data_IF_874629570332
#
_entry.id   IF_874629570332
#
_cell.length_a   1.000
_cell.length_b   1.000
_cell.length_c   1.000
_cell.angle_alpha   90.00
_cell.angle_beta   90.00
_cell.angle_gamma   90.00
#
_symmetry.space_group_name_H-M   'P 1'
#
loop_
_entity.id
_entity.type
_entity.pdbx_description
1 polymer ?
#
# COMPACT_ATOMS: atom_id res chain seq x y z
N UNK A 1 2.45 29.26 1.68
CA UNK A 1 1.12 29.59 2.55
C UNK A 1 -0.14 29.82 1.48
N UNK A 2 -0.66 28.33 1.08
CA UNK A 2 -1.89 28.73 0.41
C UNK A 2 -2.85 29.71 0.49
N UNK A 3 -3.38 30.70 0.50
CA UNK A 3 -4.33 31.17 1.37
C UNK A 3 -5.84 30.49 1.31
N UNK A 4 -6.68 30.12 2.24
CA UNK A 4 -8.38 29.81 2.04
C UNK A 4 -9.12 30.84 0.96
N UNK A 5 -8.76 29.44 -0.03
CA UNK A 5 -10.17 30.10 -1.17
C UNK A 5 -9.12 30.05 -2.67
N UNK A 6 -7.92 29.69 -2.90
CA UNK A 6 -7.46 29.06 -4.06
C UNK A 6 -7.74 27.91 -4.43
N UNK A 7 -8.25 28.44 -5.96
CA UNK A 7 -8.66 26.71 -6.62
C UNK A 7 -7.64 25.54 -6.73
N UNK A 8 -7.95 24.75 -6.45
CA UNK A 8 -6.97 23.41 -6.19
C UNK A 8 -5.99 23.32 -7.73
N UNK A 9 -4.98 23.45 -7.42
CA UNK A 9 -4.03 22.94 -8.71
C UNK A 9 -4.39 21.34 -9.13
N UNK A 10 -4.34 20.99 -10.08
CA UNK A 10 -4.51 19.84 -10.05
C UNK A 10 -3.32 19.05 -9.79
N UNK A 11 -1.81 19.60 -9.82
CA UNK A 11 -0.95 18.54 -9.04
C UNK A 11 -1.05 18.74 -8.01
N UNK A 12 -1.67 19.15 -6.80
CA UNK A 12 -2.36 19.09 -5.63
C UNK A 12 -3.35 17.95 -5.52
N UNK A 13 -3.71 18.04 -6.05
CA UNK A 13 -5.14 16.57 -5.98
C UNK A 13 -4.35 15.22 -6.64
N UNK A 14 -3.43 15.19 -7.25
CA UNK A 14 -2.39 14.42 -7.72
C UNK A 14 -1.25 13.69 -6.43
N UNK A 15 -0.91 14.43 -6.05
CA UNK A 15 0.34 14.36 -5.40
C UNK A 15 -0.45 13.17 -4.35
N UNK A 16 -1.43 13.17 -3.51
CA UNK A 16 -1.42 11.91 -2.50
C UNK A 16 -2.31 11.16 -3.87
N UNK A 17 -2.26 11.00 -4.60
CA UNK A 17 -2.34 9.59 -5.66
C UNK A 17 -1.03 9.28 -6.03
N UNK A 18 -0.13 9.52 -6.42
CA UNK A 18 1.26 9.55 -6.91
C UNK A 18 1.79 8.66 -5.36
N UNK A 19 1.80 9.55 -4.39
CA UNK A 19 2.57 8.91 -3.12
C UNK A 19 1.72 7.60 -2.74
N UNK A 20 0.02 7.47 -3.08
CA UNK A 20 -0.22 5.99 -2.80
C UNK A 20 0.40 5.01 -3.49
N UNK A 21 0.37 5.15 -5.12
CA UNK A 21 1.15 5.11 -6.05
C UNK A 21 2.56 4.21 -6.24
N UNK A 22 2.95 5.17 -5.41
CA UNK A 22 4.70 4.99 -5.26
C UNK A 22 4.69 3.83 -3.79
N UNK A 23 4.04 4.51 -3.64
CA UNK A 23 3.61 2.92 -2.07
C UNK A 23 3.33 1.90 -2.13
N UNK A 24 2.40 1.79 -3.35
CA UNK A 24 2.11 0.20 -3.64
C UNK A 24 2.87 -0.50 -4.28
N UNK A 25 3.17 0.19 -5.14
CA UNK A 25 4.86 -0.97 -5.95
C UNK A 25 5.96 -1.27 -5.04
N UNK A 26 5.98 0.46 -4.12
CA UNK A 26 7.47 -0.49 -3.31
C UNK A 26 6.87 -1.57 -2.33
N UNK A 27 5.20 -1.69 -1.90
CA UNK A 27 5.08 -2.72 -0.85
C UNK A 27 4.69 -3.83 -1.65
N UNK A 28 4.26 -4.18 -3.30
CA UNK A 28 3.86 -5.13 -3.79
C UNK A 28 5.33 -6.20 -4.13
N UNK A 29 5.69 -5.11 -4.86
CA UNK A 29 7.19 -5.91 -5.65
C UNK A 29 8.29 -5.90 -4.02
N UNK A 30 8.68 -4.72 -3.26
CA UNK A 30 9.23 -5.19 -2.19
C UNK A 30 9.19 -6.21 -1.60
N UNK A 31 8.30 -7.28 -1.15
CA UNK A 31 8.13 -8.19 -0.39
C UNK A 31 7.82 -9.45 -1.59
N UNK A 32 6.97 -9.31 -2.50
CA UNK A 32 6.92 -10.03 -3.58
C UNK A 32 7.81 -11.13 -4.18
N UNK A 33 9.07 -10.20 -4.71
CA UNK A 33 10.42 -10.64 -5.34
C UNK A 33 10.84 -11.46 -4.46
N UNK A 34 10.97 -10.62 -3.16
CA UNK A 34 11.74 -11.25 -2.08
C UNK A 34 11.51 -12.86 -1.81
N UNK A 35 9.92 -12.85 -1.18
CA UNK A 35 9.84 -14.45 -1.09
C UNK A 35 10.20 -15.67 -2.23
N UNK A 36 10.20 -15.26 -3.22
CA UNK A 36 10.25 -16.01 -4.91
C UNK A 36 11.97 -16.13 -5.01
N UNK A 37 12.44 -14.61 -4.74
CA UNK A 37 14.19 -15.07 -4.27
C UNK A 37 14.83 -15.99 -3.15
N UNK A 38 14.03 -15.91 -2.24
CA UNK A 38 14.26 -16.85 -1.20
C UNK A 38 14.44 -18.47 -1.19
N UNK A 39 13.04 -18.77 -2.06
CA UNK A 39 12.50 -20.11 -2.47
C UNK A 39 13.48 -20.37 -3.50
N UNK A 40 13.72 -19.71 -4.82
CA UNK A 40 14.71 -19.87 -5.62
C UNK A 40 15.55 -20.10 -5.19
N UNK A 41 16.78 -19.65 -4.48
CA UNK A 41 17.99 -19.71 -3.53
C UNK A 41 18.26 -20.25 -2.69
N UNK A 42 16.94 -21.70 -2.34
CA UNK A 42 17.43 -22.80 -1.10
C UNK A 42 17.06 -21.69 0.39
N UNK A 43 17.24 -20.60 0.30
CA UNK A 43 17.10 -19.65 1.92
C UNK A 43 15.53 -20.45 2.79
N UNK A 44 14.23 -20.50 2.01
CA UNK A 44 13.38 -20.77 2.50
C UNK A 44 13.63 -22.76 3.28
N UNK A 45 14.29 -23.54 2.52
CA UNK A 45 14.47 -24.48 2.57
C UNK A 45 15.20 -24.74 3.82
N UNK A 46 16.14 -23.60 4.13
CA UNK A 46 17.30 -23.70 5.19
C UNK A 46 16.66 -23.32 6.47
N UNK A 47 15.96 -22.25 6.46
CA UNK A 47 14.86 -21.95 7.40
C UNK A 47 13.93 -22.64 8.00
N UNK A 48 13.51 -23.82 7.26
CA UNK A 48 12.81 -24.30 7.52
C UNK A 48 13.08 -25.97 8.55
N UNK A 49 14.87 -25.47 8.39
CA UNK A 49 15.63 -26.70 9.43
C UNK A 49 15.65 -25.81 10.62
N UNK A 50 15.06 -24.94 10.90
CA UNK A 50 15.12 -24.12 12.28
C UNK A 50 13.65 -23.94 12.97
N UNK A 51 13.91 -23.77 14.34
CA UNK A 51 12.89 -23.87 14.99
C UNK A 51 12.19 -22.47 14.47
N UNK A 52 11.94 -22.01 13.72
CA UNK A 52 11.59 -20.68 13.50
C UNK A 52 10.09 -21.04 12.75
N UNK A 53 8.62 -20.41 13.20
CA UNK A 53 7.37 -20.35 12.40
C UNK A 53 7.32 -19.72 11.65
N UNK A 54 6.53 -20.59 10.44
CA UNK A 54 6.08 -19.76 9.21
C UNK A 54 5.31 -18.06 9.72
N UNK A 55 4.94 -17.97 10.71
CA UNK A 55 3.96 -16.48 11.02
C UNK A 55 5.29 -15.64 11.57
N UNK A 56 6.21 -16.36 12.12
CA UNK A 56 6.98 -15.23 12.86
C UNK A 56 8.21 -14.95 11.55
N UNK A 57 8.20 -15.93 10.58
CA UNK A 57 8.93 -15.46 9.17
C UNK A 57 8.16 -14.84 8.67
N UNK A 58 7.63 -14.53 8.84
CA UNK A 58 6.57 -14.12 7.47
C UNK A 58 6.31 -12.28 8.14
N UNK A 59 5.77 -12.70 9.23
CA UNK A 59 5.76 -11.29 10.87
C UNK A 59 7.14 -10.49 10.48
N UNK A 60 8.11 -11.19 10.25
CA UNK A 60 10.03 -10.37 10.43
C UNK A 60 9.66 -9.73 9.16
N UNK A 61 9.05 -9.89 7.94
CA UNK A 61 9.62 -9.64 6.71
C UNK A 61 8.39 -8.62 6.66
N UNK A 62 7.50 -8.49 6.95
CA UNK A 62 5.97 -7.64 7.02
C UNK A 62 6.81 -6.08 7.94
N UNK A 63 6.87 -6.45 9.02
CA UNK A 63 7.27 -5.39 9.99
C UNK A 63 8.95 -4.93 9.20
N UNK A 64 9.95 -5.51 9.12
CA UNK A 64 10.83 -4.89 7.90
C UNK A 64 10.67 -4.50 6.87
N UNK A 65 9.84 -4.84 6.01
CA UNK A 65 9.70 -4.02 5.04
C UNK A 65 8.86 -2.94 5.21
N UNK A 66 8.34 -3.11 6.12
CA UNK A 66 6.63 -1.80 6.62
C UNK A 66 7.82 -0.82 7.33
N UNK A 67 8.59 -0.90 7.44
CA UNK A 67 9.33 0.18 8.44
C UNK A 67 10.01 1.06 7.00
N UNK A 68 11.05 0.27 6.13
CA UNK A 68 11.60 0.96 4.85
C UNK A 68 10.50 1.58 4.06
N UNK A 69 9.29 0.46 3.91
CA UNK A 69 8.24 1.31 3.19
C UNK A 69 8.13 2.89 3.94
N UNK A 70 7.68 3.21 4.97
CA UNK A 70 7.49 4.45 5.18
C UNK A 70 8.24 5.22 5.58
N UNK A 71 10.03 5.02 5.79
CA UNK A 71 11.18 6.12 5.46
C UNK A 71 10.66 6.42 4.24
N UNK A 72 10.79 5.86 3.30
CA UNK A 72 10.73 5.80 1.48
C UNK A 72 9.54 6.65 1.63
N UNK A 73 8.12 6.52 1.62
CA UNK A 73 7.14 7.40 1.73
C UNK A 73 7.38 9.09 2.44
N UNK A 74 7.91 8.99 3.55
CA UNK A 74 8.06 9.79 4.32
C UNK A 74 9.05 10.62 3.60
N UNK A 75 10.28 10.16 2.96
CA UNK A 75 11.72 10.87 2.06
C UNK A 75 10.73 11.81 0.36
N UNK A 76 10.00 10.36 -0.04
CA UNK A 76 8.99 10.98 -1.36
C UNK A 76 8.14 12.69 -1.03
N UNK A 77 7.32 11.90 0.23
CA UNK A 77 6.71 13.10 0.72
C UNK A 77 7.54 14.51 1.13
N UNK A 78 8.53 14.55 1.59
CA UNK A 78 9.05 15.56 1.94
C UNK A 78 9.98 16.11 1.18
N UNK A 79 10.78 15.30 -0.20
CA UNK A 79 11.10 16.18 -1.20
C UNK A 79 10.05 16.58 -2.37
N UNK A 80 8.50 16.12 -2.09
CA UNK A 80 7.33 16.62 -2.99
C UNK A 80 7.05 17.92 -2.11
N UNK A 81 7.34 18.04 -1.00
CA UNK A 81 6.72 18.97 -0.29
C UNK A 81 7.74 20.05 -0.51
N UNK A 82 9.42 20.17 -1.09
CA UNK A 82 10.41 20.62 -0.78
C UNK A 82 9.98 21.56 -2.50
N UNK A 83 10.21 20.32 -3.34
CA UNK A 83 9.89 20.82 -4.71
C UNK A 83 8.88 21.18 -4.96
N UNK A 84 7.51 21.11 -4.81
CA UNK A 84 6.29 21.32 -5.56
C UNK A 84 5.44 22.41 -4.38
N UNK A 85 5.94 22.59 -2.98
CA UNK A 85 5.23 23.35 -1.86
C UNK A 85 3.83 23.28 -2.16
N UNK A 86 3.09 21.97 -1.80
CA UNK A 86 1.65 21.88 -1.80
C UNK A 86 1.45 21.18 -0.33
N UNK A 87 0.21 21.90 -0.28
CA UNK A 87 -0.31 22.52 1.44
C UNK A 87 -1.02 21.09 1.55
N UNK A 88 -0.25 21.04 2.92
CA UNK A 88 -0.84 20.11 3.88
C UNK A 88 -2.00 20.42 4.82
N UNK A 89 -3.41 20.84 4.56
CA UNK A 89 -4.24 21.01 5.57
C UNK A 89 -5.07 20.72 6.97
N UNK A 90 -4.44 19.07 6.83
CA UNK A 90 -4.80 17.97 7.98
C UNK A 90 -3.86 17.96 8.43
N UNK A 91 -3.97 16.98 9.81
CA UNK A 91 -2.87 16.34 10.23
C UNK A 91 -1.96 15.29 9.71
N UNK A 92 -0.86 15.89 10.20
CA UNK A 92 0.04 15.04 9.92
C UNK A 92 0.28 13.35 10.21
N UNK A 93 -0.27 13.78 11.61
CA UNK A 93 -0.24 12.18 12.45
C UNK A 93 -1.47 11.34 10.92
N UNK A 94 -2.56 11.90 10.66
CA UNK A 94 -3.16 11.42 10.23
C UNK A 94 -3.07 10.77 8.61
N UNK A 95 -2.01 11.64 8.32
CA UNK A 95 -1.41 11.33 7.17
C UNK A 95 -0.37 10.26 7.59
N UNK A 96 0.06 9.83 8.07
CA UNK A 96 1.03 8.70 8.84
C UNK A 96 0.62 7.83 8.92
N UNK A 97 -0.61 7.90 9.87
CA UNK A 97 -1.86 6.69 9.66
C UNK A 97 -1.61 6.01 8.47
N UNK A 98 -2.15 6.60 7.99
CA UNK A 98 -2.91 6.48 6.47
C UNK A 98 -2.21 5.36 5.65
N UNK A 99 -0.66 5.89 5.86
CA UNK A 99 0.40 5.40 4.40
C UNK A 99 0.63 3.90 5.70
N UNK A 100 0.83 4.28 7.12
CA UNK A 100 0.97 3.18 8.22
C UNK A 100 0.32 1.72 7.76
N UNK A 101 -1.45 2.13 8.23
CA UNK A 101 -2.30 0.77 7.97
C UNK A 101 -2.18 0.62 6.66
N UNK A 102 -1.79 1.64 5.35
CA UNK A 102 -2.27 1.32 3.79
C UNK A 102 -1.10 0.56 3.44
N UNK A 103 0.69 0.62 3.58
CA UNK A 103 1.19 0.03 4.09
C UNK A 103 1.41 -1.55 4.71
N UNK A 104 1.07 -1.60 5.94
CA UNK A 104 1.13 -3.17 6.15
C UNK A 104 -0.72 -3.97 5.36
N UNK A 105 -1.56 -3.05 4.82
CA UNK A 105 -2.92 -3.85 3.69
C UNK A 105 -2.01 -4.33 2.52
N UNK A 106 -1.27 -3.50 1.52
CA UNK A 106 -0.27 -3.70 0.64
C UNK A 106 0.90 -4.58 0.29
N UNK A 107 1.83 -4.27 1.63
CA UNK A 107 2.76 -5.43 2.37
C UNK A 107 1.39 -7.05 1.80
N UNK A 108 0.81 -7.16 2.77
CA UNK A 108 -0.25 -8.11 2.86
C UNK A 108 -0.48 -8.82 1.66
N UNK A 109 -0.59 -7.62 1.10
CA UNK A 109 -1.29 -8.65 -0.63
C UNK A 109 -0.45 -9.11 -1.30
N UNK A 110 0.85 -7.97 -1.02
CA UNK A 110 2.16 -8.52 -1.95
C UNK A 110 2.29 -9.84 -1.77
N UNK A 111 2.23 -10.35 -0.27
CA UNK A 111 2.73 -11.19 0.57
C UNK A 111 2.23 -12.45 -0.54
N UNK A 112 0.33 -12.16 0.23
CA UNK A 112 -0.37 -13.53 -0.42
C UNK A 112 -0.32 -13.77 -1.79
N UNK A 113 -0.28 -12.30 -2.45
CA UNK A 113 0.14 -12.80 -4.35
C UNK A 113 1.87 -13.76 -4.93
N UNK A 114 2.48 -13.51 -3.49
CA UNK A 114 3.72 -14.39 -3.78
C UNK A 114 3.73 -15.42 -3.27
N UNK A 115 3.30 -16.10 -2.60
CA UNK A 115 3.29 -16.54 -1.34
C UNK A 115 3.43 -18.45 -2.20
N UNK A 116 3.14 -18.71 -2.85
CA UNK A 116 2.99 -19.75 -4.15
C UNK A 116 4.02 -19.79 -5.51
N UNK A 117 4.35 -18.93 -5.34
CA UNK A 117 5.13 -18.43 -6.48
C UNK A 117 6.66 -19.35 -6.84
N UNK A 118 6.61 -19.86 -7.59
CA UNK A 118 7.93 -20.23 -8.05
C UNK A 118 9.39 -19.75 -8.79
N UNK A 119 8.44 -18.83 -9.72
CA UNK A 119 9.59 -17.88 -10.46
C UNK A 119 9.36 -16.65 -10.45
N UNK A 120 10.49 -15.42 -10.36
CA UNK A 120 10.35 -14.00 -10.45
C UNK A 120 9.53 -13.82 -11.60
N UNK A 121 9.55 -14.34 -12.99
CA UNK A 121 8.77 -14.28 -14.02
C UNK A 121 7.19 -14.00 -13.56
N UNK A 122 7.11 -15.20 -12.90
CA UNK A 122 4.99 -15.54 -12.66
C UNK A 122 5.17 -14.51 -11.51
N UNK A 123 6.02 -13.97 -10.63
CA UNK A 123 5.86 -13.36 -9.72
C UNK A 123 4.96 -11.78 -10.07
N UNK A 124 6.52 -11.28 -11.33
CA UNK A 124 5.97 -9.90 -12.11
C UNK A 124 4.79 -9.63 -12.99
N UNK A 125 4.14 -10.54 -13.34
CA UNK A 125 3.22 -10.72 -14.06
C UNK A 125 2.16 -10.81 -13.20
N UNK A 126 1.88 -11.57 -12.07
CA UNK A 126 0.56 -11.84 -10.70
C UNK A 126 0.79 -10.69 -10.54
N UNK A 127 1.98 -9.46 -9.67
CA UNK A 127 2.13 -8.30 -9.53
C UNK A 127 1.41 -7.06 -10.28
N UNK A 128 1.73 -7.34 -11.44
CA UNK A 128 1.55 -6.47 -12.40
C UNK A 128 0.23 -6.45 -12.69
N UNK A 129 -0.55 -7.84 -13.09
CA UNK A 129 -1.83 -8.42 -12.93
C UNK A 129 -2.91 -7.47 -11.89
N UNK A 130 -2.21 -7.61 -10.55
CA UNK A 130 -2.67 -6.53 -9.20
C UNK A 130 -2.40 -5.13 -10.01
N UNK A 131 -1.23 -4.96 -9.36
CA UNK A 131 -1.21 -3.19 -9.65
C UNK A 131 -1.63 -2.50 -10.81
N UNK A 132 -1.75 -2.77 -11.89
CA UNK A 132 -2.36 -2.14 -13.19
C UNK A 132 -3.88 -1.58 -13.05
N UNK A 133 -4.81 -2.40 -12.95
CA UNK A 133 -5.99 -2.41 -12.55
C UNK A 133 -6.25 -1.66 -11.25
N UNK A 134 -5.59 -1.89 -10.12
CA UNK A 134 -5.82 -1.51 -8.81
C UNK A 134 -5.36 0.05 -8.58
N UNK A 135 -4.02 0.76 -9.57
CA UNK A 135 -3.84 1.73 -9.94
C UNK A 135 -4.72 2.84 -10.55
N UNK A 136 -5.57 2.46 -11.68
CA UNK A 136 -6.55 3.41 -12.53
C UNK A 136 -8.06 3.26 -11.88
N UNK A 137 -8.13 1.82 -10.96
CA UNK A 137 -9.52 1.68 -10.00
C UNK A 137 -9.77 3.02 -8.45
N UNK A 138 -8.25 2.85 -8.36
CA UNK A 138 -7.95 3.41 -6.87
C UNK A 138 -8.43 4.87 -6.95
N UNK A 139 -8.45 5.52 -7.95
CA UNK A 139 -8.95 7.22 -8.48
C UNK A 139 -7.03 7.98 -8.36
N UNK A 140 -6.39 7.38 -8.74
CA UNK A 140 -5.12 7.70 -8.89
C UNK A 140 -4.87 8.93 -9.62
N UNK A 141 -5.16 8.82 -10.76
CA UNK A 141 -5.03 9.68 -11.87
C UNK A 141 -6.28 10.65 -12.62
N UNK A 142 -7.34 10.02 -12.70
CA UNK A 142 -8.92 10.33 -12.31
C UNK A 142 -10.24 10.30 -10.98
N UNK A 143 -10.79 11.20 -11.09
CA UNK A 143 -11.82 10.82 -10.29
C UNK A 143 -12.48 9.63 -10.34
N UNK A 144 -12.88 8.43 -9.34
CA UNK A 144 -13.35 7.35 -9.24
C UNK A 144 -14.97 7.84 -9.85
N UNK A 145 -15.53 8.63 -9.21
CA UNK A 145 -17.04 9.17 -9.49
C UNK A 145 -17.70 8.63 -11.05
N UNK A 146 -16.52 9.23 -12.59
CA UNK A 146 -16.62 8.81 -13.50
C UNK A 146 -16.64 7.36 -13.93
N UNK A 147 -16.22 6.48 -13.20
CA UNK A 147 -16.59 4.67 -13.66
C UNK A 147 -17.87 4.61 -13.42
N UNK A 148 -17.98 3.51 -14.24
CA UNK A 148 -19.13 2.65 -13.96
C UNK A 148 -19.90 2.05 -12.45
N UNK A 149 -20.89 2.39 -12.71
CA UNK A 149 -21.28 1.93 -10.89
C UNK A 149 -20.79 0.27 -10.64
N UNK A 150 -20.41 -0.53 -10.71
CA UNK A 150 -19.94 -2.19 -10.36
C UNK A 150 -18.46 -2.17 -10.29
N UNK A 151 -17.53 -1.00 -10.92
CA UNK A 151 -16.48 -0.63 -11.01
C UNK A 151 -16.04 -0.26 -9.69
N UNK A 152 -16.79 0.68 -9.98
CA UNK A 152 -16.79 1.70 -8.39
C UNK A 152 -17.05 0.83 -7.04
N UNK A 153 -17.83 0.05 -7.33
CA UNK A 153 -18.22 -0.93 -6.00
C UNK A 153 -16.75 -1.98 -6.30
N UNK A 154 -16.14 -2.52 -6.61
CA UNK A 154 -14.98 -3.50 -6.71
C UNK A 154 -13.60 -2.69 -6.58
N UNK A 155 -13.79 -1.49 -6.73
CA UNK A 155 -12.81 -0.36 -6.54
C UNK A 155 -12.41 -0.21 -5.01
N UNK A 156 -13.29 -0.15 -3.96
CA UNK A 156 -13.91 -0.52 -2.58
C UNK A 156 -12.92 -1.46 -2.10
N UNK A 157 -13.26 -2.69 -3.32
CA UNK A 157 -12.15 -3.94 -2.65
C UNK A 157 -10.92 -3.66 -2.71
N UNK A 158 -10.19 -2.24 -3.30
CA UNK A 158 -8.96 -2.44 -2.88
C UNK A 158 -8.07 -1.57 -2.32
N UNK A 159 -7.44 -1.97 -1.41
CA UNK A 159 -6.57 -1.10 -0.23
C UNK A 159 -5.98 0.23 -1.26
N UNK A 160 -5.75 0.02 -1.99
CA UNK A 160 -4.95 1.53 -2.78
C UNK A 160 -6.11 2.41 -2.30
N UNK A 161 -7.78 1.90 -2.73
CA UNK A 161 -8.88 3.17 -3.26
C UNK A 161 -9.00 4.03 -1.61
N UNK A 162 -9.03 2.73 -0.50
CA UNK A 162 -8.66 3.25 0.96
C UNK A 162 -7.65 4.17 1.32
N UNK A 163 -6.19 4.00 0.76
CA UNK A 163 -5.43 4.85 1.17
C UNK A 163 -5.07 6.26 0.39
N UNK A 164 -5.99 6.16 -1.07
CA UNK A 164 -5.98 7.13 -1.56
C UNK A 164 -6.55 8.12 -1.35
N UNK A 165 -8.20 7.72 -0.66
CA UNK A 165 -9.11 8.48 -0.36
C UNK A 165 -8.81 9.27 1.18
N UNK A 166 -8.01 8.75 1.77
CA UNK A 166 -8.14 9.03 2.98
C UNK A 166 -6.55 9.64 3.18
N UNK A 167 -5.65 9.21 2.13
CA UNK A 167 -4.62 10.58 1.69
C UNK A 167 -5.46 11.79 1.62
N UNK A 168 -6.23 11.93 0.61
CA UNK A 168 -6.52 13.27 -0.50
C UNK A 168 -7.32 13.85 1.12
N UNK A 169 -8.43 13.69 1.85
CA UNK A 169 -9.41 13.51 2.63
C UNK A 169 -8.23 14.30 4.01
N UNK A 170 -6.88 13.79 3.89
CA UNK A 170 -6.12 14.74 5.11
C UNK A 170 -5.48 15.75 4.37
N UNK A 171 -5.08 15.49 3.20
CA UNK A 171 -3.90 16.53 2.47
C UNK A 171 -4.95 17.80 2.19
N UNK A 172 -5.83 17.45 1.51
CA UNK A 172 -6.83 18.59 0.46
C UNK A 172 -8.04 19.02 1.52
N UNK A 173 -8.44 18.43 2.13
CA UNK A 173 -9.91 18.33 2.98
C UNK A 173 -9.75 18.56 4.68
N UNK A 174 -8.98 18.61 4.83
CA UNK A 174 -8.33 19.24 6.09
C UNK A 174 -8.63 18.00 7.30
N UNK A 175 -8.95 16.90 6.79
CA UNK A 175 -9.46 15.62 8.01
C UNK A 175 -8.39 15.66 8.80
N UNK A 176 -9.11 15.06 9.88
CA UNK A 176 -8.50 14.62 11.14
C UNK A 176 -8.57 12.83 11.38
N UNK A 177 -7.64 12.81 12.36
CA UNK A 177 -7.47 11.03 12.71
C UNK A 177 -9.00 10.73 12.55
N UNK A 178 -10.03 11.27 13.21
CA UNK A 178 -11.77 10.59 13.49
C UNK A 178 -12.22 10.40 12.16
N UNK A 179 -11.98 11.58 11.71
CA UNK A 179 -13.11 11.43 9.65
C UNK A 179 -12.36 10.21 8.48
N UNK A 180 -10.90 10.13 9.35
CA UNK A 180 -10.65 8.85 8.22
C UNK A 180 -10.69 7.50 8.83
N UNK A 181 -11.32 7.82 9.96
CA UNK A 181 -11.38 5.98 11.16
C UNK A 181 -11.79 5.15 10.41
N UNK A 182 -12.65 5.05 9.40
CA UNK A 182 -13.23 4.23 8.74
C UNK A 182 -12.21 3.53 7.67
N UNK A 183 -11.44 4.65 7.17
CA UNK A 183 -10.80 3.99 6.11
C UNK A 183 -9.40 2.93 6.59
N UNK A 184 -8.99 3.50 8.14
CA UNK A 184 -8.13 2.90 8.30
C UNK A 184 -8.33 1.61 9.29
N UNK A 185 -9.68 1.58 9.99
CA UNK A 185 -10.25 0.25 10.11
C UNK A 185 -9.99 -0.82 8.92
N UNK A 186 -10.91 -0.50 7.94
CA UNK A 186 -10.71 -1.32 6.78
C UNK A 186 -9.42 -1.63 6.30
N UNK A 187 -8.60 -0.92 6.54
CA UNK A 187 -7.07 -1.21 5.87
C UNK A 187 -6.86 -1.92 6.66
N UNK A 188 -6.45 -1.97 8.09
CA UNK A 188 -6.13 -2.85 9.18
C UNK A 188 -6.74 -4.16 9.00
N UNK A 189 -7.95 -4.27 8.87
CA UNK A 189 -8.66 -5.43 8.85
C UNK A 189 -8.56 -6.71 7.41
N UNK A 190 -8.12 -5.62 6.42
CA UNK A 190 -8.10 -6.52 4.99
C UNK A 190 -6.29 -7.20 5.07
N UNK A 191 -5.41 -6.14 5.99
CA UNK A 191 -4.18 -6.49 6.21
C UNK A 191 -4.52 -8.03 6.87
N UNK A 192 -4.93 -7.47 8.25
CA UNK A 192 -5.05 -8.78 9.18
C UNK A 192 -5.15 -10.01 8.40
N UNK A 193 -7.11 -10.23 7.45
CA UNK A 193 -7.33 -10.92 6.64
C UNK A 193 -6.46 -11.67 5.68
N UNK A 194 -5.53 -10.76 4.62
CA UNK A 194 -4.90 -11.39 3.88
C UNK A 194 -3.75 -11.93 4.82
N UNK A 195 -3.04 -11.43 5.44
CA UNK A 195 -2.28 -12.33 6.31
C UNK A 195 -2.44 -13.82 6.72
N UNK A 196 -3.60 -13.60 7.65
CA UNK A 196 -4.09 -14.78 7.84
C UNK A 196 -4.49 -15.87 6.66
N UNK A 197 -4.67 -15.14 5.66
CA UNK A 197 -4.69 -16.43 4.54
C UNK A 197 -3.40 -16.90 4.24
N UNK A 198 -2.45 -15.79 3.62
CA UNK A 198 -1.09 -15.81 3.54
C UNK A 198 -0.42 -16.69 4.32
N UNK A 199 -0.21 -16.49 5.78
CA UNK A 199 0.13 -17.60 6.79
C UNK A 199 0.01 -19.02 6.71
N UNK A 200 -1.43 -19.09 6.03
CA UNK A 200 -2.20 -20.70 6.37
C UNK A 200 -1.69 -21.17 4.96
N UNK A 201 -1.76 -20.42 3.80
CA UNK A 201 -0.89 -20.24 2.06
C UNK A 201 0.52 -21.03 2.14
N UNK A 202 1.03 -20.28 3.34
CA UNK A 202 2.51 -20.62 3.10
C UNK A 202 3.19 -21.67 3.10
N UNK A 203 3.67 -21.98 2.11
CA UNK A 203 4.83 -23.41 2.27
C UNK A 203 6.56 -23.09 2.14
N UNK A 204 7.26 -23.66 3.23
CA UNK A 204 8.62 -23.79 2.66
C UNK A 204 9.51 -24.27 1.32
N UNK A 205 8.41 -25.02 0.65
CA UNK A 205 8.84 -25.07 -0.36
C UNK A 205 8.55 -24.56 -1.82
#
# INVERSE_FOLDING_TARGET
RAMPGEPLRYVDWLVPGILAMNMMFSALYGVGYVIVRYRKNGVLKRLSATPLTAFEFLAAQVASRWWLLLAMTAAVYLGTWVLVGFPLRGSPLALLLTFACGGLALISLGLLASVRLASEEMAEGVLNLLAWPMMFLSGVWFATDRLHPWLQEAAWALPLTHVTHAARAVMLDGAGVADIAGHLLILLAMAGALLAVGARLFRWE
#
